data_IF_313431907188
#
_entry.id   IF_313431907188
#
_cell.length_a   1.000
_cell.length_b   1.000
_cell.length_c   1.000
_cell.angle_alpha   90.00
_cell.angle_beta   90.00
_cell.angle_gamma   90.00
#
_symmetry.space_group_name_H-M   'P 1'
#
loop_
_entity.id
_entity.type
_entity.pdbx_description
1 polymer ?
#
# COMPACT_ATOMS: atom_id res chain seq x y z
N UNK A 1 -37.06 21.94 4.45
CA UNK A 1 -37.80 21.92 3.13
C UNK A 1 -36.49 22.15 2.45
N UNK A 2 -35.18 23.00 3.27
CA UNK A 2 -34.24 23.09 1.87
C UNK A 2 -33.62 21.61 1.30
N UNK A 3 -33.40 20.63 2.72
CA UNK A 3 -33.07 19.29 2.11
C UNK A 3 -33.81 18.60 1.33
N UNK A 4 -34.92 18.42 1.28
CA UNK A 4 -36.27 17.77 0.58
C UNK A 4 -35.84 18.50 -1.13
N UNK A 5 -35.98 19.96 -1.49
CA UNK A 5 -35.32 20.15 -2.56
C UNK A 5 -34.03 19.91 -2.93
N UNK A 6 -33.29 20.20 -2.33
CA UNK A 6 -32.35 19.61 -2.89
C UNK A 6 -31.85 18.20 -3.09
N UNK A 7 -33.16 17.23 -2.65
CA UNK A 7 -32.87 16.27 -3.28
C UNK A 7 -34.45 15.84 -4.56
N UNK A 8 -34.81 16.86 -4.90
CA UNK A 8 -35.87 16.66 -6.17
C UNK A 8 -37.26 17.03 -5.27
N UNK A 9 -37.41 17.22 -3.95
CA UNK A 9 -39.10 16.66 -3.26
C UNK A 9 -39.37 18.51 -3.30
N UNK A 10 -40.69 18.91 -3.46
CA UNK A 10 -41.60 20.17 -2.70
C UNK A 10 -40.95 21.12 -3.73
N UNK A 11 -40.88 20.95 -5.23
CA UNK A 11 -40.24 22.03 -5.98
C UNK A 11 -41.13 22.65 -6.96
N UNK A 12 -42.40 21.94 -6.65
CA UNK A 12 -43.80 23.51 -6.89
C UNK A 12 -44.18 24.11 -5.80
N UNK A 13 -43.27 24.13 -4.74
CA UNK A 13 -43.74 25.08 -3.99
C UNK A 13 -42.73 26.46 -4.31
N UNK A 14 -41.82 26.08 -5.52
CA UNK A 14 -40.63 27.21 -5.42
C UNK A 14 -41.48 27.93 -6.87
N UNK A 15 -40.67 29.42 -6.92
CA UNK A 15 -40.90 30.25 -8.01
C UNK A 15 -39.66 29.79 -9.09
N UNK A 16 -39.97 30.23 -10.12
CA UNK A 16 -38.93 29.79 -11.10
C UNK A 16 -37.07 30.83 -10.98
N UNK A 17 -37.16 31.82 -10.05
CA UNK A 17 -36.03 32.61 -9.28
C UNK A 17 -35.43 32.10 -8.36
N UNK A 18 -35.99 30.67 -7.61
CA UNK A 18 -35.93 30.09 -6.48
C UNK A 18 -35.20 28.54 -6.85
N UNK A 19 -36.25 27.93 -8.40
CA UNK A 19 -35.39 27.19 -9.13
C UNK A 19 -33.96 27.24 -9.56
N UNK A 20 -33.90 28.27 -10.18
CA UNK A 20 -32.40 28.85 -10.79
C UNK A 20 -31.62 28.44 -9.86
N UNK A 21 -31.56 29.52 -8.45
CA UNK A 21 -30.90 29.49 -7.25
C UNK A 21 -30.26 28.32 -6.72
N UNK A 22 -31.99 27.34 -6.40
CA UNK A 22 -31.45 26.27 -6.36
C UNK A 22 -30.36 25.49 -7.07
N UNK A 23 -30.56 24.84 -8.63
CA UNK A 23 -29.77 24.73 -9.21
C UNK A 23 -28.42 25.15 -9.37
N UNK A 24 -28.06 26.49 -9.50
CA UNK A 24 -26.76 26.60 -9.37
C UNK A 24 -26.40 26.10 -8.33
N UNK A 25 -26.70 26.43 -6.85
CA UNK A 25 -26.11 25.88 -5.54
C UNK A 25 -25.55 24.33 -5.87
N UNK A 26 -26.51 23.46 -6.09
CA UNK A 26 -26.31 22.02 -6.25
C UNK A 26 -25.18 22.25 -7.57
N UNK A 27 -25.31 22.74 -8.69
CA UNK A 27 -24.10 22.71 -9.61
C UNK A 27 -22.74 22.99 -8.70
N UNK A 28 -22.99 24.00 -7.97
CA UNK A 28 -21.62 24.60 -7.19
C UNK A 28 -21.06 23.48 -6.19
N UNK A 29 -22.19 23.10 -5.49
CA UNK A 29 -22.00 22.35 -4.06
C UNK A 29 -21.44 20.72 -4.90
N UNK A 30 -21.70 20.26 -6.23
CA UNK A 30 -21.11 18.90 -6.55
C UNK A 30 -20.10 19.36 -7.13
N UNK A 31 -19.68 20.51 -7.88
CA UNK A 31 -18.22 20.51 -8.20
C UNK A 31 -17.12 20.49 -7.29
N UNK A 32 -17.60 21.53 -6.59
CA UNK A 32 -16.95 21.43 -5.09
C UNK A 32 -16.82 19.67 -4.69
N UNK A 33 -17.70 19.20 -4.41
CA UNK A 33 -17.62 17.75 -3.62
C UNK A 33 -16.77 16.75 -4.86
N UNK A 34 -17.27 16.57 -5.86
CA UNK A 34 -15.78 16.36 -7.20
C UNK A 34 -14.79 16.36 -7.09
N UNK A 35 -14.45 17.70 -6.96
CA UNK A 35 -12.75 18.17 -6.43
C UNK A 35 -12.74 17.52 -5.62
N UNK A 36 -13.02 17.96 -4.56
CA UNK A 36 -12.66 17.06 -3.14
C UNK A 36 -12.61 15.42 -2.81
N UNK A 37 -13.19 14.84 -3.96
CA UNK A 37 -13.22 13.42 -4.26
C UNK A 37 -11.89 12.68 -5.04
N UNK A 38 -11.72 13.96 -6.06
CA UNK A 38 -10.89 13.34 -6.88
C UNK A 38 -9.32 13.48 -6.64
N UNK A 39 -9.59 14.66 -5.56
CA UNK A 39 -8.15 15.11 -4.87
C UNK A 39 -7.71 13.86 -3.70
N UNK A 40 -9.01 13.36 -3.02
CA UNK A 40 -8.62 12.30 -2.17
C UNK A 40 -8.30 11.24 -2.57
N UNK A 41 -8.96 10.68 -3.43
CA UNK A 41 -8.37 9.65 -4.82
C UNK A 41 -7.15 9.39 -4.85
N UNK A 42 -6.92 10.89 -5.76
CA UNK A 42 -5.37 10.87 -5.92
C UNK A 42 -4.20 10.73 -4.91
N UNK A 43 -4.46 11.64 -3.80
CA UNK A 43 -3.22 11.69 -2.82
C UNK A 43 -3.48 9.89 -1.80
N UNK A 44 -4.28 9.83 -2.12
CA UNK A 44 -4.35 8.09 -1.67
C UNK A 44 -3.75 6.87 -2.42
N UNK A 45 -3.90 7.32 -3.97
CA UNK A 45 -3.04 6.36 -4.99
C UNK A 45 -1.20 6.76 -4.50
N UNK A 46 -1.15 8.14 -4.95
CA UNK A 46 0.19 8.68 -4.49
C UNK A 46 0.89 7.98 -3.22
N UNK A 47 0.07 7.87 -2.16
CA UNK A 47 0.66 7.37 -0.91
C UNK A 47 0.93 6.14 -0.87
N UNK A 48 -0.19 5.36 -1.48
CA UNK A 48 0.39 3.67 -1.63
C UNK A 48 0.89 3.52 -2.81
N UNK A 49 1.47 3.88 -3.62
CA UNK A 49 2.22 4.09 -4.61
C UNK A 49 4.14 4.16 -4.07
N UNK A 50 4.13 5.16 -3.36
CA UNK A 50 5.11 5.12 -2.26
C UNK A 50 5.46 4.26 -1.17
N UNK A 51 4.00 3.84 -0.85
CA UNK A 51 4.67 3.06 0.16
C UNK A 51 4.93 1.38 -1.01
N UNK A 52 4.79 1.18 -1.83
CA UNK A 52 4.97 -0.01 -2.80
C UNK A 52 6.70 -0.10 -3.06
N UNK A 53 7.30 1.78 -3.36
CA UNK A 53 8.39 1.86 -3.67
C UNK A 53 9.33 1.60 -2.95
N UNK A 54 9.16 2.52 -1.37
CA UNK A 54 9.86 2.33 -0.35
C UNK A 54 9.86 0.31 -0.31
N UNK A 55 8.94 -0.03 -0.09
CA UNK A 55 8.94 -2.03 0.52
C UNK A 55 10.01 -2.39 -0.78
N UNK A 56 9.74 -2.04 -2.00
CA UNK A 56 10.50 -2.56 -2.82
C UNK A 56 12.34 -2.38 -2.73
N UNK A 57 12.29 -0.62 -2.74
CA UNK A 57 13.47 -0.61 -2.09
C UNK A 57 14.26 -1.41 -0.71
N UNK A 58 13.70 -1.47 0.38
CA UNK A 58 13.63 -2.34 1.35
C UNK A 58 14.24 -3.66 0.88
N UNK A 59 13.58 -4.38 0.09
CA UNK A 59 13.35 -5.60 -0.37
C UNK A 59 14.93 -5.93 -1.26
N UNK A 60 15.26 -4.98 -1.68
CA UNK A 60 16.19 -4.41 -3.20
C UNK A 60 17.27 -4.69 -2.04
N UNK A 61 17.23 -4.00 -1.49
CA UNK A 61 18.81 -3.52 -0.48
C UNK A 61 19.28 -5.16 0.34
N UNK A 62 17.99 -5.84 1.30
CA UNK A 62 17.99 -6.85 1.99
C UNK A 62 18.71 -8.00 1.02
N UNK A 63 18.02 -8.00 -0.24
CA UNK A 63 18.66 -9.33 -1.18
C UNK A 63 20.15 -9.08 -1.72
N UNK A 64 20.51 -7.45 -1.45
CA UNK A 64 21.92 -6.77 -1.65
C UNK A 64 23.09 -7.67 -0.43
N UNK A 65 22.22 -7.37 0.62
CA UNK A 65 23.09 -7.38 1.70
C UNK A 65 23.29 -8.87 1.87
N UNK A 66 22.31 -10.04 1.58
CA UNK A 66 22.50 -11.28 1.52
C UNK A 66 22.93 -11.80 0.17
N UNK A 67 23.23 -11.08 -0.95
CA UNK A 67 24.33 -11.33 -2.09
C UNK A 67 25.58 -11.19 -1.40
N UNK A 68 26.00 -9.74 -0.76
CA UNK A 68 27.48 -9.99 -0.08
C UNK A 68 27.98 -10.72 0.68
N UNK A 69 26.97 -10.76 1.71
CA UNK A 69 27.24 -12.13 2.74
C UNK A 69 27.60 -13.86 1.99
N UNK A 70 26.86 -13.69 0.38
CA UNK A 70 27.15 -14.88 0.00
C UNK A 70 27.96 -15.19 -0.69
N UNK A 71 28.71 -14.27 -1.28
CA UNK A 71 29.86 -13.70 -1.82
C UNK A 71 31.83 -13.83 -0.98
N UNK A 72 31.15 -13.82 0.44
CA UNK A 72 32.42 -13.89 1.42
C UNK A 72 32.54 -15.89 1.85
N UNK A 73 31.69 -16.71 1.56
CA UNK A 73 31.57 -17.85 1.41
C UNK A 73 32.57 -18.95 0.71
N UNK A 74 33.76 -19.29 1.45
CA UNK A 74 34.46 -19.79 1.06
C UNK A 74 34.34 -21.13 0.67
N UNK A 75 34.05 -21.98 -0.69
CA UNK A 75 33.42 -23.12 -1.09
C UNK A 75 33.44 -24.10 -0.28
N UNK A 76 34.09 -24.57 0.91
CA UNK A 76 34.11 -26.57 1.38
C UNK A 76 32.96 -26.78 0.93
N UNK A 77 33.20 -28.17 0.60
CA UNK A 77 31.99 -28.66 -0.08
C UNK A 77 31.08 -29.27 0.84
N UNK A 78 31.17 -29.48 2.43
CA UNK A 78 30.52 -29.93 3.21
C UNK A 78 29.56 -28.86 3.94
N UNK A 79 29.47 -27.63 3.41
CA UNK A 79 28.02 -27.02 3.75
C UNK A 79 27.29 -26.14 2.90
N UNK A 80 27.25 -27.21 1.54
CA UNK A 80 26.19 -27.37 0.48
C UNK A 80 24.71 -27.70 0.88
N UNK A 81 24.95 -29.12 1.42
CA UNK A 81 24.19 -29.85 2.06
C UNK A 81 22.89 -28.53 3.53
N UNK A 82 23.99 -28.16 4.10
CA UNK A 82 23.70 -27.74 4.93
C UNK A 82 22.80 -26.11 4.65
N UNK A 83 23.23 -25.53 3.04
CA UNK A 83 22.43 -24.50 2.51
C UNK A 83 21.36 -25.37 1.85
N UNK A 84 21.16 -26.11 1.45
CA UNK A 84 20.15 -27.23 0.44
C UNK A 84 19.06 -26.80 1.41
N UNK A 85 19.18 -27.73 2.76
CA UNK A 85 18.47 -27.09 4.07
C UNK A 85 17.71 -26.33 4.60
N UNK A 86 18.41 -25.08 4.57
CA UNK A 86 17.69 -23.45 5.04
C UNK A 86 17.46 -23.46 3.71
N UNK A 87 17.35 -23.17 2.52
CA UNK A 87 16.21 -22.74 1.33
C UNK A 87 14.77 -23.82 1.38
N UNK A 88 14.57 -24.77 1.97
CA UNK A 88 13.38 -25.39 1.83
C UNK A 88 12.56 -25.15 3.39
N UNK A 89 13.08 -24.38 3.78
CA UNK A 89 12.33 -23.09 5.24
C UNK A 89 12.33 -23.72 6.36
N UNK A 90 12.73 -24.64 6.98
CA UNK A 90 11.88 -25.86 8.18
C UNK A 90 13.90 -25.82 8.69
N UNK A 91 14.59 -25.28 8.96
CA UNK A 91 16.20 -25.16 9.88
C UNK A 91 16.06 -23.94 10.40
N UNK A 92 15.80 -23.94 12.01
CA UNK A 92 16.43 -22.80 13.28
C UNK A 92 18.15 -23.58 13.03
N UNK A 93 19.34 -22.82 12.93
CA UNK A 93 20.46 -23.68 12.52
C UNK A 93 20.77 -23.26 14.39
N UNK A 94 21.01 -24.61 15.15
CA UNK A 94 21.63 -25.08 15.95
C UNK A 94 22.85 -25.69 16.12
N UNK A 95 23.75 -25.10 16.38
CA UNK A 95 25.03 -26.13 16.10
C UNK A 95 25.24 -27.36 17.00
N UNK A 96 24.96 -28.05 16.44
CA UNK A 96 25.28 -29.57 17.51
C UNK A 96 26.79 -29.93 17.44
N UNK A 97 28.14 -29.68 18.36
CA UNK A 97 28.92 -29.53 18.75
C UNK A 97 28.98 -31.00 19.36
N UNK A 98 29.93 -32.05 18.95
CA UNK A 98 30.05 -33.23 19.51
C UNK A 98 31.41 -33.34 19.91
N UNK A 99 31.77 -33.85 21.52
CA UNK A 99 32.98 -33.51 21.87
C UNK A 99 33.79 -34.49 21.41
N UNK A 100 35.18 -34.48 21.35
CA UNK A 100 36.06 -34.96 20.72
C UNK A 100 35.79 -36.40 22.40
N UNK A 101 35.35 -38.03 22.16
CA UNK A 101 36.22 -38.71 23.14
C UNK A 101 37.49 -39.44 23.13
N UNK A 102 38.32 -39.10 23.84
CA UNK A 102 39.19 -39.14 24.50
C UNK A 102 40.22 -40.40 24.25
#
# INVERSE_FOLDING_TARGET
RSIRQRNGEDLDMLNHSELCGLEQNLSEALKKIRSVLDNKIKRQIDTYRKKIKAADSIRNIGFMELQELNCSFDGSEENYESMLVMRNGNAQPFPISVQPNH
#
